data_IF_638972640733
#
_entry.id   IF_638972640733
#
_cell.length_a   1.000
_cell.length_b   1.000
_cell.length_c   1.000
_cell.angle_alpha   90.00
_cell.angle_beta   90.00
_cell.angle_gamma   90.00
#
_symmetry.space_group_name_H-M   'P 1'
#
loop_
_entity.id
_entity.type
_entity.pdbx_description
1 polymer ?
#
# COMPACT_ATOMS: atom_id res chain seq x y z
N UNK A 1 -2.62 -19.36 4.05
CA UNK A 1 -2.20 -19.36 5.46
C UNK A 1 -2.11 -17.69 4.94
N UNK A 2 -1.17 -17.42 3.86
CA UNK A 2 -0.74 -16.20 3.88
C UNK A 2 -1.84 -14.94 3.08
N UNK A 3 -2.89 -16.00 2.62
CA UNK A 3 -4.41 -15.29 1.92
C UNK A 3 -4.68 -13.80 3.36
N UNK A 4 -4.53 -13.95 4.38
CA UNK A 4 -4.60 -12.74 5.50
C UNK A 4 -3.88 -11.66 5.13
N UNK A 5 -2.48 -11.93 4.29
CA UNK A 5 -2.00 -10.33 4.33
C UNK A 5 -3.02 -9.67 3.13
N UNK A 6 -3.49 -10.27 2.26
CA UNK A 6 -3.78 -9.50 1.42
C UNK A 6 -5.94 -9.02 1.73
N UNK A 7 -6.24 -9.88 2.42
CA UNK A 7 -7.43 -9.65 3.24
C UNK A 7 -6.74 -8.19 3.87
N UNK A 8 -5.85 -8.12 4.80
CA UNK A 8 -5.75 -7.39 5.62
C UNK A 8 -5.03 -5.46 4.46
N UNK A 9 -4.77 -6.16 3.33
CA UNK A 9 -4.09 -5.20 2.31
C UNK A 9 -5.64 -4.45 1.78
N UNK A 10 -6.18 -5.41 1.82
CA UNK A 10 -7.39 -4.26 1.17
C UNK A 10 -8.22 -3.32 2.58
N UNK A 11 -8.49 -3.88 3.44
CA UNK A 11 -8.72 -2.97 4.86
C UNK A 11 -7.89 -1.78 4.98
N UNK A 12 -6.28 -1.83 4.52
CA UNK A 12 -5.58 -0.48 4.38
C UNK A 12 -6.13 0.44 2.88
N UNK A 13 -6.71 -0.23 1.75
CA UNK A 13 -6.59 0.47 0.77
C UNK A 13 -7.70 1.15 1.07
N UNK A 14 -8.81 0.43 1.99
CA UNK A 14 -10.44 1.17 2.39
C UNK A 14 -9.75 2.26 2.89
N UNK A 15 -8.92 1.91 4.04
CA UNK A 15 -8.97 3.09 5.25
C UNK A 15 -7.89 4.55 4.35
N UNK A 16 -7.11 3.82 3.67
CA UNK A 16 -6.38 5.05 2.89
C UNK A 16 -7.17 6.02 2.13
N UNK A 17 -8.41 4.98 1.45
CA UNK A 17 -9.30 6.09 0.36
C UNK A 17 -10.58 6.88 1.33
N UNK A 18 -10.64 6.28 2.56
CA UNK A 18 -11.51 7.12 3.10
C UNK A 18 -10.62 8.12 4.08
N UNK A 19 -9.60 8.22 4.22
CA UNK A 19 -8.54 9.26 4.84
C UNK A 19 -8.09 10.27 3.85
N UNK A 20 -8.50 10.20 2.69
CA UNK A 20 -8.11 10.95 1.56
C UNK A 20 -9.31 11.27 1.15
N UNK A 21 -10.71 10.96 1.32
CA UNK A 21 -11.66 11.87 1.17
C UNK A 21 -11.82 12.80 2.30
N UNK A 22 -11.49 12.07 3.36
CA UNK A 22 -11.34 13.18 4.33
C UNK A 22 -11.00 14.13 4.68
N UNK A 23 -9.66 14.22 4.68
CA UNK A 23 -8.54 15.59 3.84
C UNK A 23 -9.29 16.47 3.37
N UNK A 24 -9.79 15.93 1.90
CA UNK A 24 -10.31 16.78 1.00
C UNK A 24 -11.70 17.27 0.97
N UNK A 25 -12.18 16.57 2.58
CA UNK A 25 -13.47 17.33 2.90
C UNK A 25 -13.69 18.16 4.13
N UNK A 26 -12.38 18.07 4.72
CA UNK A 26 -12.18 18.76 6.24
C UNK A 26 -11.10 19.77 6.05
N UNK A 27 -11.05 20.35 4.77
CA UNK A 27 -10.29 21.26 4.45
C UNK A 27 -8.96 21.32 4.78
N UNK A 28 -8.24 20.10 3.84
CA UNK A 28 -6.67 19.87 4.41
C UNK A 28 -6.21 19.31 5.33
N UNK A 29 -7.48 18.54 6.64
CA UNK A 29 -6.59 18.19 7.66
C UNK A 29 -5.57 17.24 7.44
N UNK A 30 -4.60 18.04 7.86
CA UNK A 30 -2.95 17.31 7.86
C UNK A 30 -3.12 15.84 7.85
N UNK A 31 -3.49 15.42 9.44
CA UNK A 31 -3.73 13.76 10.07
C UNK A 31 -3.72 13.40 9.25
N UNK A 32 -5.03 13.11 8.43
CA UNK A 32 -5.92 12.45 7.35
C UNK A 32 -5.41 12.30 6.39
N UNK A 33 -4.13 13.22 5.96
CA UNK A 33 -3.47 12.89 4.51
C UNK A 33 -2.03 11.69 5.20
N UNK A 34 -1.45 11.95 6.20
CA UNK A 34 -0.74 11.43 6.63
C UNK A 34 -1.05 9.54 7.16
N UNK A 35 -2.46 9.67 7.42
CA UNK A 35 -2.62 8.35 8.00
C UNK A 35 -3.51 7.80 6.26
N UNK A 36 -3.77 8.76 5.45
CA UNK A 36 -3.77 7.61 4.13
C UNK A 36 -2.33 7.24 3.57
N UNK A 37 -1.52 8.29 3.72
CA UNK A 37 0.08 7.27 3.35
C UNK A 37 0.56 6.58 3.97
N UNK A 38 0.20 6.27 4.74
CA UNK A 38 0.64 5.13 5.92
C UNK A 38 -0.05 4.21 5.58
N UNK A 39 -1.23 4.23 5.28
CA UNK A 39 -2.18 3.14 4.60
C UNK A 39 -1.84 2.56 3.68
N UNK A 40 -1.60 3.25 2.52
CA UNK A 40 -1.22 3.18 1.30
C UNK A 40 0.63 1.78 1.68
N UNK A 41 1.44 2.90 2.04
CA UNK A 41 2.75 1.70 2.54
C UNK A 41 2.21 0.19 3.25
N UNK A 42 1.18 0.34 4.03
CA UNK A 42 1.10 -0.81 4.84
C UNK A 42 0.52 -1.74 3.67
N UNK A 43 -0.50 -1.56 3.04
CA UNK A 43 -1.23 -2.10 1.74
C UNK A 43 -0.26 -2.78 0.93
N UNK A 44 0.78 -1.76 0.39
CA UNK A 44 1.71 -2.38 -0.60
C UNK A 44 2.96 -3.52 0.11
N UNK A 45 3.14 -3.14 1.74
CA UNK A 45 4.34 -4.10 1.91
C UNK A 45 3.40 -5.52 2.24
N UNK A 46 2.24 -5.83 2.58
CA UNK A 46 1.60 -6.85 2.44
C UNK A 46 1.29 -7.67 1.65
N UNK A 47 1.11 -6.70 0.37
CA UNK A 47 0.85 -7.42 -0.39
C UNK A 47 2.15 -7.81 -1.39
N UNK A 48 3.57 -7.22 -1.04
CA UNK A 48 4.74 -7.80 -1.32
C UNK A 48 4.88 -9.11 -0.39
N UNK A 49 4.85 -8.97 0.81
CA UNK A 49 5.07 -10.19 2.11
C UNK A 49 4.14 -11.25 1.45
N UNK A 50 2.80 -11.14 0.86
CA UNK A 50 2.22 -12.10 0.26
C UNK A 50 2.96 -12.57 -0.88
N UNK A 51 3.34 -12.21 -1.80
CA UNK A 51 4.01 -12.50 -3.14
C UNK A 51 5.46 -13.41 -2.57
N UNK A 52 6.28 -12.58 -1.71
CA UNK A 52 7.49 -13.11 -1.28
C UNK A 52 7.15 -15.07 -0.67
N UNK A 53 6.12 -14.66 0.46
CA UNK A 53 5.69 -15.98 1.32
C UNK A 53 5.34 -16.99 0.32
N UNK A 54 4.42 -16.67 -0.94
CA UNK A 54 4.37 -17.70 -2.27
C UNK A 54 5.01 -18.40 -2.53
N UNK A 55 6.19 -17.91 -2.63
CA UNK A 55 7.49 -18.13 -3.26
C UNK A 55 8.61 -18.93 -2.87
N UNK A 56 7.98 -18.97 -1.32
CA UNK A 56 9.00 -19.45 -0.17
C UNK A 56 8.77 -21.16 -0.38
N UNK A 57 9.82 -22.10 -0.96
CA UNK A 57 9.32 -23.22 -0.68
C UNK A 57 9.81 -24.22 0.49
N UNK A 58 10.61 -23.57 1.36
CA UNK A 58 11.25 -24.32 2.79
C UNK A 58 11.60 -22.99 4.10
N UNK A 59 11.61 -23.34 4.63
CA UNK A 59 11.91 -22.86 6.00
C UNK A 59 10.93 -21.19 5.53
N UNK A 60 10.02 -20.60 6.20
CA UNK A 60 9.77 -19.37 5.88
C UNK A 60 10.07 -18.54 7.05
N UNK A 61 10.64 -17.95 7.44
CA UNK A 61 11.55 -17.03 8.21
C UNK A 61 10.37 -15.42 7.89
N UNK A 62 9.95 -15.29 9.26
CA UNK A 62 8.74 -13.92 9.35
C UNK A 62 9.67 -12.94 8.65
N UNK A 63 9.36 -12.53 8.18
CA UNK A 63 9.77 -10.57 7.35
C UNK A 63 9.64 -9.60 8.01
N UNK A 64 10.38 -9.39 8.87
CA UNK A 64 10.50 -8.12 10.16
C UNK A 64 10.73 -7.41 8.89
N UNK A 65 10.69 -7.06 7.77
CA UNK A 65 11.52 -5.67 7.05
C UNK A 65 9.94 -5.42 6.38
N UNK A 66 10.30 -3.65 6.88
CA UNK A 66 9.83 -2.79 6.46
C UNK A 66 9.62 -1.79 5.33
N UNK A 67 10.65 -1.77 4.87
CA UNK A 67 11.54 -0.69 3.52
C UNK A 67 11.17 -1.82 2.38
N UNK A 68 10.20 -1.25 1.96
CA UNK A 68 9.81 -1.73 0.44
C UNK A 68 10.81 -1.76 -0.85
N UNK A 69 11.71 -1.07 -0.59
CA UNK A 69 12.86 -1.20 -1.84
C UNK A 69 13.71 -2.34 -1.37
N UNK A 70 13.96 -2.56 -0.19
CA UNK A 70 14.82 -3.76 0.36
C UNK A 70 14.10 -4.79 0.30
N UNK A 71 12.63 -5.14 0.35
CA UNK A 71 11.40 -5.95 -0.04
C UNK A 71 11.20 -6.32 -1.36
N UNK A 72 11.62 -5.37 -2.66
CA UNK A 72 11.45 -6.03 -4.12
C UNK A 72 13.29 -6.41 -4.09
N UNK A 73 14.33 -5.53 -3.53
CA UNK A 73 15.62 -5.97 -4.50
C UNK A 73 15.95 -7.08 -3.35
N UNK A 74 15.76 -7.54 -2.32
CA UNK A 74 16.41 -8.62 -1.48
C UNK A 74 15.49 -9.59 -2.01
N UNK A 75 14.25 -9.86 -2.10
CA UNK A 75 13.55 -11.07 -1.96
C UNK A 75 12.76 -11.19 -3.87
N UNK A 76 11.94 -9.95 -3.83
CA UNK A 76 11.15 -10.26 -5.35
C UNK A 76 11.79 -10.27 -6.60
N UNK A 77 13.09 -9.18 -6.85
CA UNK A 77 14.13 -9.76 -8.08
C UNK A 77 14.86 -10.85 -7.63
N UNK A 78 14.46 -11.96 -6.76
CA UNK A 78 15.42 -12.86 -6.40
C UNK A 78 14.65 -14.21 -6.71
N UNK A 79 12.92 -13.42 -6.29
CA UNK A 79 12.13 -15.15 -6.66
C UNK A 79 11.24 -14.35 -7.73
N UNK A 80 11.95 -13.51 -8.61
CA UNK A 80 10.90 -13.76 -10.14
C UNK A 80 9.65 -13.22 -9.50
N UNK A 81 9.05 -12.40 -8.82
CA UNK A 81 8.28 -11.75 -8.24
C UNK A 81 7.37 -10.20 -9.60
N UNK A 82 6.78 -10.69 -10.32
CA UNK A 82 6.74 -9.13 -10.62
C UNK A 82 5.55 -8.27 -9.75
N UNK A 83 6.59 -7.01 -9.33
CA UNK A 83 6.13 -5.86 -9.04
C UNK A 83 5.94 -4.48 -9.90
N UNK A 84 4.58 -4.13 -9.95
CA UNK A 84 4.17 -2.47 -11.03
C UNK A 84 4.93 -1.99 -10.67
N UNK A 85 5.98 -1.17 -11.77
CA UNK A 85 6.74 -0.51 -12.33
C UNK A 85 6.52 0.77 -11.33
N UNK A 86 5.41 1.26 -11.23
CA UNK A 86 5.55 2.85 -10.66
C UNK A 86 5.42 2.22 -9.10
N UNK A 87 5.38 1.29 -8.25
CA UNK A 87 6.06 1.00 -7.04
C UNK A 87 7.27 0.40 -6.91
N UNK A 88 7.54 -0.03 -7.89
CA UNK A 88 9.18 0.05 -7.90
C UNK A 88 10.13 1.09 -7.66
N UNK A 89 9.71 2.41 -8.70
CA UNK A 89 9.91 3.06 -8.80
C UNK A 89 9.85 4.21 -7.44
N UNK A 90 8.44 3.88 -7.23
CA UNK A 90 8.50 5.22 -5.77
C UNK A 90 8.94 4.23 -4.58
N UNK A 91 9.04 2.76 -4.53
CA UNK A 91 9.02 2.31 -3.40
C UNK A 91 10.19 2.79 -1.94
N UNK A 92 11.44 3.89 -2.05
CA UNK A 92 12.26 4.23 -1.28
C UNK A 92 11.33 5.84 -0.92
N UNK A 93 10.39 6.47 -1.38
CA UNK A 93 9.50 6.94 -1.22
C UNK A 93 8.33 6.81 -0.06
N UNK A 94 7.85 5.55 -0.24
CA UNK A 94 6.67 5.10 -0.09
C UNK A 94 7.38 4.47 1.19
N UNK A 95 8.36 3.83 1.53
CA UNK A 95 9.02 3.85 2.50
C UNK A 95 9.48 4.67 3.78
N UNK A 96 9.74 5.98 3.52
CA UNK A 96 9.53 7.11 4.23
C UNK A 96 7.81 6.83 4.84
N UNK A 97 7.14 6.67 3.86
CA UNK A 97 5.77 7.43 4.59
C UNK A 97 4.98 6.60 5.45
N UNK A 98 6.12 5.15 5.81
CA UNK A 98 5.82 4.43 6.99
C UNK A 98 6.36 4.95 8.52
N UNK A 99 7.08 6.10 8.94
CA UNK A 99 7.97 6.20 9.75
C UNK A 99 7.66 8.31 9.70
N UNK A 100 7.56 8.74 8.74
CA UNK A 100 7.51 9.68 8.54
C UNK A 100 6.18 10.93 8.72
N UNK A 101 4.93 9.99 8.27
CA UNK A 101 3.92 9.97 8.56
C UNK A 101 3.30 10.47 10.20
N UNK A 102 4.14 9.23 11.01
CA UNK A 102 3.26 9.01 12.06
C UNK A 102 4.33 9.98 12.72
N UNK A 103 5.55 10.41 12.55
CA UNK A 103 6.25 10.83 13.79
C UNK A 103 6.91 12.81 13.50
N UNK A 104 6.60 12.45 12.31
CA UNK A 104 7.60 14.26 11.64
C UNK A 104 6.42 15.45 11.33
N UNK A 105 6.56 16.07 12.69
CA UNK A 105 5.72 17.34 12.40
C UNK A 105 5.94 17.74 11.11
N UNK A 106 7.09 18.39 10.68
CA UNK A 106 7.18 18.94 8.92
C UNK A 106 7.33 18.31 7.65
N UNK A 107 6.66 16.98 8.22
CA UNK A 107 7.20 15.83 6.73
C UNK A 107 5.73 16.32 6.37
N UNK A 108 5.71 15.82 4.88
CA UNK A 108 4.31 16.20 3.98
C UNK A 108 4.54 15.91 3.16
N UNK A 109 3.98 14.31 2.77
CA UNK A 109 3.44 13.89 1.39
C UNK A 109 2.31 14.79 0.42
N UNK A 110 2.71 14.88 -0.95
CA UNK A 110 1.50 15.50 -1.88
C UNK A 110 0.46 14.36 -1.89
N UNK A 111 -0.88 15.09 -1.46
CA UNK A 111 -2.00 13.99 -1.97
C UNK A 111 -2.02 13.43 -3.05
N UNK A 112 -1.64 14.21 -4.22
CA UNK A 112 -1.42 13.64 -5.74
C UNK A 112 -0.22 12.20 -5.71
N UNK A 113 0.76 12.43 -4.97
CA UNK A 113 1.54 11.12 -5.03
C UNK A 113 1.02 9.69 -4.22
N UNK A 114 0.20 9.83 -3.09
CA UNK A 114 -0.65 9.26 -2.01
C UNK A 114 -1.92 8.41 -2.98
N UNK A 115 -2.94 9.18 -3.78
CA UNK A 115 -3.62 8.87 -4.76
C UNK A 115 -3.20 8.19 -5.82
N UNK A 116 -2.00 8.73 -6.35
CA UNK A 116 -1.66 7.74 -7.62
C UNK A 116 -0.92 6.79 -7.14
N UNK A 117 -0.23 6.39 -5.67
CA UNK A 117 -0.14 4.90 -5.49
C UNK A 117 -1.22 4.33 -4.71
N UNK A 118 -2.17 4.61 -4.21
CA UNK A 118 -3.63 4.17 -3.98
C UNK A 118 -4.35 3.04 -5.13
N UNK A 119 -4.51 3.71 -6.05
CA UNK A 119 -4.78 3.57 -7.33
C UNK A 119 -3.41 2.03 -7.90
N UNK A 120 -2.74 2.40 -7.99
CA UNK A 120 -1.95 1.66 -8.59
C UNK A 120 -1.98 0.43 -7.55
N UNK A 121 -2.22 0.18 -6.42
CA UNK A 121 -2.10 -0.64 -5.20
C UNK A 121 -3.48 -1.68 -5.29
N UNK A 122 -4.35 -0.55 -5.28
CA UNK A 122 -5.66 -1.27 -5.83
C UNK A 122 -6.03 -1.82 -7.08
N UNK A 123 -5.18 -1.53 -8.18
CA UNK A 123 -5.38 -2.00 -9.64
C UNK A 123 -4.12 -3.62 -9.51
N UNK A 124 -3.34 -2.86 -8.42
CA UNK A 124 -2.25 -4.60 -8.47
C UNK A 124 -2.78 -5.76 -7.37
N UNK A 125 -3.77 -5.17 -6.69
CA UNK A 125 -4.64 -5.97 -5.96
C UNK A 125 -5.63 -6.77 -6.89
N UNK A 126 -6.23 -6.04 -7.44
CA UNK A 126 -7.04 -6.92 -8.22
C UNK A 126 -6.13 -8.37 -9.33
N UNK A 127 -5.06 -7.79 -9.24
CA UNK A 127 -4.35 -8.42 -10.28
C UNK A 127 -4.15 -9.68 -9.32
N UNK A 128 -3.51 -9.66 -8.01
CA UNK A 128 -3.48 -10.85 -7.58
C UNK A 128 -4.43 -11.48 -6.84
N UNK A 129 -5.72 -10.90 -6.57
CA UNK A 129 -7.24 -11.57 -5.91
C UNK A 129 -7.91 -10.74 -6.65
N UNK A 130 -8.72 -11.27 -7.78
CA UNK A 130 -9.57 -10.54 -8.88
C UNK A 130 -11.12 -10.57 -7.88
N UNK A 131 -11.04 -11.74 -7.03
CA UNK A 131 -12.47 -11.81 -6.34
C UNK A 131 -12.41 -10.35 -5.19
N UNK A 132 -11.59 -9.25 -5.38
CA UNK A 132 -12.56 -8.26 -4.36
C UNK A 132 -12.29 -7.32 -5.19
N UNK A 133 -12.84 -7.79 -6.79
CA UNK A 133 -13.03 -6.32 -7.21
C UNK A 133 -14.35 -5.76 -7.21
N UNK A 134 -15.35 -6.49 -6.84
CA UNK A 134 -16.80 -5.98 -5.98
C UNK A 134 -16.28 -4.96 -4.93
N UNK A 135 -15.61 -5.40 -4.31
CA UNK A 135 -15.48 -4.46 -2.81
C UNK A 135 -14.54 -3.12 -3.37
N UNK A 136 -13.36 -2.98 -4.16
CA UNK A 136 -12.84 -2.31 -4.95
C UNK A 136 -13.67 -0.92 -5.54
N UNK A 137 -14.28 -1.48 -6.58
CA UNK A 137 -15.60 -1.01 -7.12
C UNK A 137 -16.55 -0.35 -6.42
N UNK A 138 -17.47 -1.03 -5.37
CA UNK A 138 -17.91 -0.03 -4.31
C UNK A 138 -17.24 1.21 -3.81
N UNK A 139 -16.16 0.69 -3.42
CA UNK A 139 -15.49 1.99 -2.44
C UNK A 139 -14.65 2.70 -3.37
N UNK A 140 -14.34 2.44 -4.58
CA UNK A 140 -14.03 3.88 -5.56
C UNK A 140 -14.97 4.67 -5.93
N UNK A 141 -16.63 3.93 -6.26
CA UNK A 141 -17.91 4.72 -6.29
C UNK A 141 -18.03 5.18 -4.73
N UNK A 142 -18.05 4.77 -3.76
CA UNK A 142 -18.68 5.89 -2.28
C UNK A 142 -17.71 7.07 -1.58
N UNK A 143 -15.89 6.48 -2.11
CA UNK A 143 -15.47 7.33 -1.75
C UNK A 143 -14.57 7.55 -3.16
N UNK A 144 -14.85 8.93 -4.15
CA UNK A 144 -14.26 9.88 -5.12
C UNK A 144 -13.53 10.71 -4.69
N UNK A 145 -12.47 10.92 -5.00
CA UNK A 145 -11.25 12.44 -4.84
C UNK A 145 -11.73 13.27 -5.56
N UNK A 146 -11.89 14.40 -4.78
CA UNK A 146 -12.07 15.47 -5.61
C UNK A 146 -11.09 16.38 -6.33
#
# INVERSE_FOLDING_TARGET
>A
MFEEYLTKSLSDLVLARQAICNYQSNNGLKDMKNLASYHVQQAIEKMLKYCIYNKQTSGVKELYIHDLDRLIKDHCVKYGISVPKKIVKNANEYTRWEAESRYSLKYSVRITSIIGALVEAEDWLLTLKPAYKKNIMHYRSKYKFK
#
